data_IF_472597989363
#
_entry.id   IF_472597989363
#
_cell.length_a   1.000
_cell.length_b   1.000
_cell.length_c   1.000
_cell.angle_alpha   90.00
_cell.angle_beta   90.00
_cell.angle_gamma   90.00
#
_symmetry.space_group_name_H-M   'P 1'
#
loop_
_entity.id
_entity.type
_entity.pdbx_description
1 polymer ?
#
# COMPACT_ATOMS: atom_id res chain seq x y z
N UNK A 1 10.00 2.45 19.34
CA UNK A 1 10.46 1.45 18.77
C UNK A 1 9.63 0.47 20.21
N UNK A 2 9.35 -0.51 18.97
CA UNK A 2 8.33 -1.30 20.36
C UNK A 2 9.02 -2.63 20.55
N UNK A 3 8.95 -3.31 21.64
CA UNK A 3 9.61 -4.26 21.92
C UNK A 3 8.34 -5.18 22.35
N UNK A 4 8.25 -6.57 21.86
CA UNK A 4 7.30 -7.49 22.07
C UNK A 4 8.42 -8.89 22.90
N UNK A 5 7.51 -8.98 23.97
CA UNK A 5 8.24 -10.54 24.32
C UNK A 5 6.85 -10.87 25.05
N UNK A 6 7.16 -12.39 24.04
CA UNK A 6 5.82 -12.86 23.96
C UNK A 6 6.39 -14.42 24.96
N UNK A 7 5.58 -14.29 26.18
CA UNK A 7 6.32 -15.72 27.37
C UNK A 7 4.83 -16.70 27.40
N UNK A 8 4.67 -17.20 26.25
CA UNK A 8 3.57 -17.86 26.04
C UNK A 8 3.82 -19.37 26.46
N UNK A 9 3.25 -19.55 27.84
CA UNK A 9 3.43 -21.11 28.54
C UNK A 9 2.27 -22.28 27.57
N UNK A 10 2.59 -22.44 26.43
CA UNK A 10 2.11 -23.63 25.47
C UNK A 10 3.15 -24.32 25.41
N UNK A 11 2.20 -25.75 25.27
CA UNK A 11 3.57 -26.83 25.21
C UNK A 11 4.50 -26.95 24.02
N UNK A 12 4.91 -25.76 23.24
CA UNK A 12 5.82 -25.20 22.50
C UNK A 12 6.24 -23.98 22.82
N UNK A 13 7.16 -23.81 23.95
CA UNK A 13 7.79 -22.80 24.63
C UNK A 13 8.62 -21.32 23.56
N UNK A 14 7.91 -21.00 22.98
CA UNK A 14 8.17 -20.23 21.93
C UNK A 14 8.86 -18.83 22.13
N UNK A 15 9.83 -18.46 22.56
CA UNK A 15 10.35 -17.41 22.92
C UNK A 15 10.28 -16.43 21.54
N UNK A 16 9.40 -15.37 21.15
CA UNK A 16 9.65 -14.64 20.18
C UNK A 16 10.32 -13.00 20.82
N UNK A 17 11.53 -12.30 20.36
CA UNK A 17 11.64 -11.43 20.17
C UNK A 17 11.58 -10.55 19.08
N UNK A 18 11.13 -9.39 18.96
CA UNK A 18 10.28 -8.57 17.66
C UNK A 18 10.41 -7.00 18.00
N UNK A 19 11.25 -6.55 17.92
CA UNK A 19 11.82 -5.03 17.83
C UNK A 19 11.54 -4.34 16.36
N UNK A 20 10.36 -3.63 16.51
CA UNK A 20 9.86 -2.94 15.37
C UNK A 20 10.36 -1.39 15.13
N UNK A 21 10.04 -0.96 13.70
CA UNK A 21 10.05 0.15 13.99
C UNK A 21 9.60 0.80 12.74
N UNK A 22 8.79 1.83 12.79
CA UNK A 22 8.22 2.90 11.64
C UNK A 22 8.49 4.17 11.52
N UNK A 23 8.80 4.62 10.67
CA UNK A 23 9.06 6.04 10.51
C UNK A 23 8.52 6.45 8.91
N UNK A 24 7.83 7.48 9.04
CA UNK A 24 7.14 8.53 7.74
C UNK A 24 7.37 9.98 8.32
N UNK A 25 8.03 10.09 6.91
CA UNK A 25 7.95 11.85 6.51
C UNK A 25 7.30 12.16 5.45
N UNK A 26 6.86 13.42 5.10
CA UNK A 26 6.95 14.26 4.24
C UNK A 26 7.51 14.97 4.11
N UNK A 27 8.03 14.95 2.76
CA UNK A 27 9.32 15.68 2.36
C UNK A 27 8.60 16.90 1.86
N UNK A 28 7.83 16.91 0.83
CA UNK A 28 7.44 18.29 0.79
C UNK A 28 5.85 17.58 -0.08
N UNK A 29 4.93 18.83 -0.51
CA UNK A 29 3.46 18.39 -0.74
C UNK A 29 3.59 17.66 -1.91
N UNK A 30 4.81 16.53 -2.67
CA UNK A 30 4.48 15.90 -3.70
C UNK A 30 5.17 14.35 -3.10
N UNK A 31 5.81 14.46 -1.98
CA UNK A 31 6.91 13.08 -2.17
C UNK A 31 6.72 12.87 -0.52
N UNK A 32 6.60 12.00 -0.78
CA UNK A 32 6.89 11.18 0.97
C UNK A 32 7.61 10.15 0.91
N UNK A 33 8.57 9.66 2.07
CA UNK A 33 9.35 8.49 2.47
C UNK A 33 8.67 7.91 3.31
N UNK A 34 8.36 6.77 3.55
CA UNK A 34 8.04 5.81 4.77
C UNK A 34 9.36 4.53 4.72
N UNK A 35 9.75 4.21 6.03
CA UNK A 35 10.85 3.27 6.50
C UNK A 35 9.88 2.25 7.33
N UNK A 36 9.92 0.70 7.01
CA UNK A 36 9.28 -0.04 7.92
C UNK A 36 10.43 -0.97 8.54
N UNK A 37 10.36 -1.34 9.30
CA UNK A 37 11.36 -2.54 9.66
C UNK A 37 11.24 -3.56 10.49
N UNK A 38 11.35 -4.60 10.72
CA UNK A 38 11.07 -5.73 12.23
C UNK A 38 12.20 -6.50 11.96
N UNK A 39 12.97 -7.21 13.36
CA UNK A 39 13.95 -8.30 13.75
C UNK A 39 13.05 -9.22 14.28
N UNK A 40 12.84 -10.28 13.99
CA UNK A 40 12.29 -11.70 14.49
C UNK A 40 12.87 -12.65 14.94
N UNK A 41 12.91 -13.21 16.27
CA UNK A 41 14.17 -14.26 17.00
C UNK A 41 13.07 -14.89 17.58
N UNK A 42 13.00 -16.29 17.18
CA UNK A 42 12.95 -17.47 17.94
C UNK A 42 13.38 -18.22 18.50
N UNK A 43 12.73 -18.85 19.50
CA UNK A 43 13.93 -19.89 20.15
C UNK A 43 13.80 -21.54 19.20
N UNK A 44 13.31 -21.56 18.07
CA UNK A 44 13.44 -22.38 17.25
C UNK A 44 14.22 -22.28 16.23
N UNK A 45 15.69 -21.46 15.85
CA UNK A 45 15.61 -21.35 15.21
C UNK A 45 15.84 -20.19 14.00
N UNK A 46 14.47 -19.93 13.97
CA UNK A 46 13.65 -18.86 12.93
C UNK A 46 14.09 -17.64 13.32
N UNK A 47 14.89 -17.00 12.41
CA UNK A 47 15.54 -15.37 12.58
C UNK A 47 14.92 -14.86 11.21
N UNK A 48 14.08 -13.92 10.93
CA UNK A 48 13.73 -13.03 10.18
C UNK A 48 14.19 -11.19 10.65
N UNK A 49 14.81 -10.57 9.32
CA UNK A 49 15.12 -9.74 9.56
C UNK A 49 14.36 -8.93 8.51
N UNK A 50 13.69 -7.82 8.41
CA UNK A 50 12.94 -7.24 7.24
C UNK A 50 13.05 -5.75 7.52
N UNK A 51 13.30 -4.77 5.89
CA UNK A 51 13.41 -3.59 6.07
C UNK A 51 12.82 -2.98 4.62
N UNK A 52 11.49 -2.40 4.47
CA UNK A 52 10.83 -1.91 3.74
C UNK A 52 11.01 -0.06 3.97
N UNK A 53 11.43 0.06 2.69
CA UNK A 53 11.30 1.31 2.31
C UNK A 53 10.82 2.25 1.31
N UNK A 54 9.73 2.99 1.12
CA UNK A 54 8.81 3.35 0.22
C UNK A 54 9.18 5.08 0.11
N UNK A 55 9.36 5.10 -1.20
CA UNK A 55 9.29 6.64 -1.59
C UNK A 55 8.12 6.77 -2.67
N UNK A 56 7.06 8.05 -2.50
CA UNK A 56 6.12 7.89 -3.36
C UNK A 56 5.74 9.47 -3.57
N UNK A 57 5.80 9.53 -4.94
CA UNK A 57 5.59 10.67 -5.33
C UNK A 57 3.88 11.12 -6.02
N UNK A 58 3.44 11.86 -5.52
CA UNK A 58 2.06 12.54 -6.04
C UNK A 58 2.06 13.91 -7.00
N UNK A 59 1.70 13.81 -8.31
CA UNK A 59 1.49 14.76 -9.07
C UNK A 59 0.99 15.78 -8.52
N UNK A 60 0.98 17.13 -8.25
CA UNK A 60 -0.50 18.03 -8.55
C UNK A 60 -1.67 17.49 -9.33
N UNK A 61 -2.99 17.78 -9.17
CA UNK A 61 -4.29 17.92 -9.89
C UNK A 61 -4.09 18.76 -10.78
N UNK A 62 -4.08 17.62 -12.14
CA UNK A 62 -4.13 18.30 -13.42
C UNK A 62 -5.66 18.31 -13.70
N UNK A 63 -5.97 19.84 -14.34
CA UNK A 63 -7.53 20.22 -14.82
C UNK A 63 -7.16 20.35 -16.40
N UNK A 64 -7.85 19.29 -17.04
CA UNK A 64 -7.71 19.20 -18.81
C UNK A 64 -9.11 19.93 -19.34
N UNK A 65 -8.90 20.50 -20.16
CA UNK A 65 -9.70 21.50 -20.69
C UNK A 65 -11.50 20.63 -20.91
N UNK A 66 -11.32 19.50 -21.39
CA UNK A 66 -12.68 18.45 -21.21
C UNK A 66 -13.37 18.62 -19.90
N UNK A 67 -13.17 18.75 -18.78
CA UNK A 67 -13.22 18.66 -17.28
C UNK A 67 -12.45 17.36 -16.90
N UNK A 68 -12.00 16.94 -17.31
CA UNK A 68 -10.95 15.59 -16.61
C UNK A 68 -10.25 16.25 -15.19
N UNK A 69 -10.10 15.43 -14.24
CA UNK A 69 -9.02 15.65 -13.39
C UNK A 69 -8.07 14.78 -13.13
N UNK A 70 -6.57 14.59 -14.00
CA UNK A 70 -5.67 13.87 -13.87
C UNK A 70 -4.72 13.97 -12.66
N UNK A 71 -4.74 12.92 -11.95
CA UNK A 71 -3.49 12.69 -11.34
C UNK A 71 -2.62 11.58 -11.34
N UNK A 72 -1.26 11.68 -11.30
CA UNK A 72 -0.20 10.45 -11.24
C UNK A 72 0.02 10.03 -10.13
N UNK A 73 0.49 9.12 -9.42
CA UNK A 73 1.72 8.48 -8.58
C UNK A 73 2.29 7.87 -8.94
N UNK A 74 4.09 7.97 -7.94
CA UNK A 74 4.99 6.67 -8.61
C UNK A 74 5.09 6.30 -6.75
N UNK A 75 5.05 5.04 -6.79
CA UNK A 75 5.42 4.86 -5.48
C UNK A 75 7.25 3.56 -6.24
N UNK A 76 7.95 3.87 -4.97
CA UNK A 76 9.23 3.42 -5.17
C UNK A 76 9.69 1.92 -4.24
N UNK A 77 9.00 1.05 -4.29
CA UNK A 77 9.28 0.23 -2.76
C UNK A 77 10.72 -0.25 -2.73
N UNK A 78 11.42 -0.33 -1.74
CA UNK A 78 12.44 -1.17 -1.96
C UNK A 78 12.61 -2.29 -0.09
N UNK A 79 12.15 -3.23 -0.98
CA UNK A 79 12.26 -4.08 0.01
C UNK A 79 13.38 -5.11 0.13
N UNK A 80 13.67 -5.18 1.34
CA UNK A 80 15.20 -6.25 1.78
C UNK A 80 14.63 -7.15 3.56
N UNK A 81 15.04 -8.57 2.81
CA UNK A 81 15.07 -9.31 3.90
C UNK A 81 16.16 -10.42 3.89
N UNK A 82 16.41 -10.60 5.18
CA UNK A 82 17.69 -11.78 5.43
C UNK A 82 16.78 -12.60 6.76
N UNK A 83 16.51 -13.95 6.59
CA UNK A 83 15.92 -14.94 7.10
C UNK A 83 16.69 -16.54 7.12
N UNK A 84 16.83 -16.38 7.90
CA UNK A 84 16.89 -18.24 8.30
C UNK A 84 15.71 -19.29 8.92
N UNK A 85 15.64 -20.55 8.14
CA UNK A 85 14.60 -21.08 8.75
C UNK A 85 13.34 -20.68 8.44
N UNK A 86 12.72 -19.60 7.72
CA UNK A 86 11.45 -19.02 7.86
C UNK A 86 10.65 -19.52 6.35
N UNK A 87 9.57 -19.85 6.81
CA UNK A 87 8.52 -20.25 5.77
C UNK A 87 8.34 -19.33 4.91
N UNK A 88 8.37 -17.75 5.19
CA UNK A 88 7.97 -16.81 4.65
C UNK A 88 8.64 -16.18 3.71
N UNK A 89 10.45 -16.06 3.87
CA UNK A 89 11.56 -15.77 3.17
C UNK A 89 12.57 -16.56 2.89
N UNK A 90 13.47 -16.56 1.41
CA UNK A 90 14.49 -17.39 1.41
C UNK A 90 15.36 -17.19 2.42
N UNK A 91 16.42 -18.33 3.01
CA UNK A 91 17.42 -18.21 3.70
C UNK A 91 18.46 -17.70 3.08
N UNK A 92 18.66 -16.63 2.69
CA UNK A 92 19.11 -15.69 2.07
C UNK A 92 18.81 -14.29 2.45
N UNK A 93 20.36 -13.18 2.07
CA UNK A 93 19.89 -11.81 1.94
C UNK A 93 19.36 -11.68 0.77
N UNK A 94 18.20 -10.59 0.70
CA UNK A 94 17.07 -10.87 -0.55
C UNK A 94 17.01 -8.76 -0.57
N UNK A 95 17.13 -8.46 -1.40
CA UNK A 95 17.15 -6.54 -2.14
C UNK A 95 16.36 -6.85 -3.40
N UNK A 96 15.12 -6.46 -3.19
CA UNK A 96 13.90 -6.03 -4.37
C UNK A 96 13.68 -4.53 -4.13
N UNK A 97 13.80 -3.84 -5.66
CA UNK A 97 13.14 -2.65 -6.00
C UNK A 97 11.96 -2.99 -7.11
N UNK A 98 11.05 -2.28 -6.40
CA UNK A 98 9.65 -2.24 -6.86
C UNK A 98 8.99 -0.88 -7.40
N UNK A 99 9.11 -0.59 -8.71
CA UNK A 99 8.33 0.47 -9.54
C UNK A 99 7.08 0.29 -9.17
N UNK A 100 6.17 1.01 -8.78
CA UNK A 100 4.80 1.18 -9.34
C UNK A 100 4.15 2.32 -9.77
N UNK A 101 3.40 2.28 -10.94
CA UNK A 101 3.16 3.89 -11.72
C UNK A 101 1.70 3.87 -11.83
N UNK A 102 1.00 4.97 -11.06
CA UNK A 102 -0.82 5.28 -11.14
C UNK A 102 -0.76 6.45 -12.19
N UNK A 103 -1.85 5.97 -13.09
CA UNK A 103 -2.60 7.45 -13.30
C UNK A 103 -4.27 7.33 -12.92
N UNK A 104 -4.46 8.29 -12.78
CA UNK A 104 -6.25 8.40 -12.45
C UNK A 104 -6.68 9.38 -12.90
N UNK A 105 -7.57 9.54 -13.86
CA UNK A 105 -8.57 10.34 -13.97
C UNK A 105 -10.24 10.22 -13.46
N UNK A 106 -10.52 11.65 -12.72
CA UNK A 106 -11.88 11.69 -12.43
C UNK A 106 -12.85 12.54 -13.25
N UNK A 107 -13.96 12.33 -13.13
CA UNK A 107 -14.86 13.27 -13.93
C UNK A 107 -16.08 13.55 -13.52
N UNK A 108 -15.98 14.91 -12.45
CA UNK A 108 -17.23 15.46 -11.56
C UNK A 108 -18.46 16.04 -12.32
N UNK A 109 -19.34 15.66 -12.01
CA UNK A 109 -21.15 15.74 -12.64
C UNK A 109 -21.18 16.96 -11.74
N UNK A 110 -21.81 17.49 -11.57
CA UNK A 110 -23.08 18.48 -10.58
C UNK A 110 -23.83 18.37 -11.11
N UNK A 111 -25.14 18.42 -10.04
CA UNK A 111 -26.61 18.82 -10.35
C UNK A 111 -27.45 19.20 -9.13
N UNK A 112 -27.81 20.53 -9.70
CA UNK A 112 -28.47 21.01 -8.26
C UNK A 112 -29.89 21.18 -8.84
N UNK A 113 -31.25 21.09 -7.44
CA UNK A 113 -32.44 21.64 -7.45
C UNK A 113 -32.19 22.45 -6.08
N UNK A 114 -33.85 22.90 -6.08
CA UNK A 114 -33.74 23.44 -4.99
C UNK A 114 -34.01 23.09 -3.51
N UNK A 115 -33.78 21.51 -3.53
CA UNK A 115 -33.87 20.55 -2.34
C UNK A 115 -32.33 20.28 -2.02
N UNK A 116 -31.97 19.86 -3.27
CA UNK A 116 -30.79 18.58 -3.33
C UNK A 116 -29.54 19.24 -4.17
N UNK A 117 -28.29 19.08 -3.41
CA UNK A 117 -27.21 18.59 -4.94
C UNK A 117 -26.61 17.43 -4.83
N UNK A 118 -26.75 16.99 -6.05
CA UNK A 118 -26.60 15.95 -6.82
C UNK A 118 -24.68 15.97 -7.15
N UNK A 119 -23.92 14.52 -6.88
CA UNK A 119 -22.99 14.52 -7.37
C UNK A 119 -22.24 13.23 -7.95
N UNK A 120 -22.20 13.20 -9.19
CA UNK A 120 -21.66 12.03 -9.69
C UNK A 120 -19.96 12.32 -10.51
N UNK A 121 -19.05 10.81 -9.94
CA UNK A 121 -17.68 11.06 -9.83
C UNK A 121 -17.30 10.05 -10.54
N UNK A 122 -17.40 9.45 -11.94
CA UNK A 122 -16.88 8.60 -12.70
C UNK A 122 -15.25 8.71 -12.41
N UNK A 123 -14.55 7.55 -12.01
CA UNK A 123 -13.21 7.15 -12.06
C UNK A 123 -12.56 5.89 -12.72
N UNK A 124 -11.70 6.41 -13.48
CA UNK A 124 -11.04 5.50 -13.96
C UNK A 124 -8.98 5.43 -13.43
N UNK A 125 -8.51 4.38 -13.11
CA UNK A 125 -6.83 4.43 -12.71
C UNK A 125 -7.04 3.18 -13.45
N UNK A 126 -5.35 3.54 -13.73
CA UNK A 126 -4.50 2.32 -14.94
C UNK A 126 -3.50 2.37 -13.58
N UNK A 127 -2.88 1.31 -13.61
CA UNK A 127 -1.55 0.98 -12.68
C UNK A 127 -0.66 -0.38 -13.22
N UNK A 128 0.48 0.23 -13.31
CA UNK A 128 1.98 -0.36 -13.81
C UNK A 128 2.59 -0.73 -12.90
N UNK A 129 2.74 -1.97 -12.49
CA UNK A 129 4.31 -2.47 -11.88
C UNK A 129 4.65 -3.72 -12.42
N UNK A 130 6.12 -4.01 -11.80
CA UNK A 130 6.93 -5.18 -12.12
C UNK A 130 5.84 -6.67 -12.78
N UNK A 131 6.50 -7.49 -13.33
CA UNK A 131 5.53 -8.08 -13.77
C UNK A 131 4.90 -9.58 -12.67
N UNK A 132 5.13 -9.54 -11.84
CA UNK A 132 4.88 -10.69 -10.55
C UNK A 132 4.66 -10.13 -9.50
N UNK A 133 3.12 -10.26 -9.06
CA UNK A 133 2.90 -9.77 -7.83
C UNK A 133 3.76 -10.88 -6.79
N UNK A 134 4.23 -10.14 -5.49
CA UNK A 134 5.22 -10.47 -4.63
C UNK A 134 4.06 -10.62 -3.69
N UNK A 135 3.19 -11.58 -2.11
CA UNK A 135 2.75 -11.62 -1.48
C UNK A 135 3.94 -12.56 -0.53
N UNK A 136 4.08 -11.82 0.47
CA UNK A 136 4.96 -12.62 1.71
C UNK A 136 4.18 -12.81 2.72
N UNK A 137 2.97 -12.54 2.57
CA UNK A 137 2.32 -12.88 3.75
C UNK A 137 1.28 -14.29 3.38
N UNK A 138 0.82 -15.62 3.98
CA UNK A 138 0.37 -16.86 4.08
C UNK A 138 -1.68 -15.79 4.05
N UNK A 139 -1.84 -14.91 4.50
CA UNK A 139 -3.37 -14.18 4.95
C UNK A 139 -4.02 -13.77 3.40
N UNK A 140 -4.75 -14.04 3.61
CA UNK A 140 -5.33 -13.42 2.16
C UNK A 140 -5.83 -11.65 2.20
N UNK A 141 -5.59 -10.92 1.48
CA UNK A 141 -5.95 -9.71 0.86
C UNK A 141 -6.59 -9.85 0.04
N UNK A 142 -7.78 -8.87 0.50
CA UNK A 142 -8.88 -8.82 -0.40
C UNK A 142 -8.72 -7.12 -0.90
N UNK A 143 -8.96 -6.93 -2.00
CA UNK A 143 -9.57 -5.94 -2.90
C UNK A 143 -10.72 -5.07 -2.66
N UNK A 144 -10.74 -4.29 -1.93
CA UNK A 144 -12.37 -3.41 -1.32
C UNK A 144 -12.71 -2.27 -1.88
N UNK A 145 -13.87 -1.58 -1.53
CA UNK A 145 -14.02 -0.05 -1.91
C UNK A 145 -13.03 0.80 -1.92
N UNK A 146 -12.67 0.38 -0.65
CA UNK A 146 -12.16 1.74 0.28
C UNK A 146 -10.66 1.64 -0.49
N UNK A 147 -10.21 0.56 -0.79
CA UNK A 147 -8.59 0.28 -1.53
C UNK A 147 -8.39 0.30 -3.09
N UNK A 148 -9.73 0.09 -3.71
CA UNK A 148 -9.24 -0.17 -5.00
C UNK A 148 -8.74 0.77 -6.18
N UNK A 149 -8.67 1.69 -5.98
CA UNK A 149 -8.32 3.17 -6.40
C UNK A 149 -6.68 3.20 -5.79
N UNK A 150 -6.48 2.52 -4.70
CA UNK A 150 -5.34 3.07 -4.28
C UNK A 150 -3.92 2.29 -5.13
N UNK A 151 -2.66 2.87 -4.74
CA UNK A 151 -1.35 2.62 -5.91
C UNK A 151 -0.82 1.39 -5.52
N UNK A 152 -0.98 1.25 -3.91
CA UNK A 152 -1.09 -0.56 -3.00
C UNK A 152 -2.32 -0.82 -2.96
N UNK A 153 -3.06 -1.49 -3.30
CA UNK A 153 -4.23 -1.88 -3.57
C UNK A 153 -4.73 -3.08 -2.53
N UNK A 154 -3.50 -3.62 -2.03
CA UNK A 154 -3.44 -5.07 -1.45
C UNK A 154 -3.22 -4.41 0.44
N UNK A 155 -2.80 -2.75 0.16
CA UNK A 155 -2.87 -2.19 1.52
C UNK A 155 -1.85 -3.01 2.45
N UNK A 156 -0.93 -3.41 2.25
CA UNK A 156 0.21 -3.95 2.96
C UNK A 156 1.92 -3.88 2.67
N UNK A 157 2.91 -3.89 3.14
CA UNK A 157 3.95 -2.76 3.33
C UNK A 157 4.88 -4.48 2.34
N UNK A 158 4.46 -5.37 3.09
CA UNK A 158 5.22 -6.74 2.25
C UNK A 158 4.39 -7.78 1.01
N UNK A 159 3.42 -6.70 0.77
CA UNK A 159 2.39 -7.42 -0.80
C UNK A 159 2.93 -6.17 -1.65
N UNK A 160 3.04 -6.89 -2.87
CA UNK A 160 3.27 -5.96 -4.06
C UNK A 160 2.36 -6.86 -5.06
N UNK A 161 1.68 -5.75 -5.59
CA UNK A 161 0.64 -5.76 -6.94
C UNK A 161 1.51 -6.16 -7.98
N UNK A 162 1.48 -6.97 -8.76
CA UNK A 162 2.62 -7.15 -10.31
C UNK A 162 1.54 -6.77 -11.34
N UNK A 163 1.76 -6.21 -12.77
CA UNK A 163 1.16 -6.24 -13.69
C UNK A 163 0.92 -5.42 -13.94
N UNK A 164 0.17 -5.37 -14.83
CA UNK A 164 -0.86 -3.88 -15.41
C UNK A 164 -2.65 -4.05 -14.78
N UNK A 165 -3.03 -3.09 -14.24
CA UNK A 165 -4.11 -3.15 -13.70
C UNK A 165 -4.90 -2.12 -14.13
N UNK A 166 -6.71 -1.90 -14.39
CA UNK A 166 -7.25 -1.01 -14.82
C UNK A 166 -8.39 -1.43 -13.68
N UNK A 167 -8.76 -0.18 -12.77
CA UNK A 167 -9.74 0.04 -12.13
C UNK A 167 -10.54 0.71 -12.85
N UNK A 168 -12.17 0.94 -13.23
CA UNK A 168 -13.43 1.39 -13.08
C UNK A 168 -14.31 1.65 -12.12
N UNK A 169 -14.79 3.20 -11.96
CA UNK A 169 -15.88 2.83 -10.47
C UNK A 169 -16.46 4.36 -10.87
N UNK A 170 -17.68 5.01 -9.31
CA UNK A 170 -18.20 6.06 -9.46
C UNK A 170 -18.03 6.36 -7.90
N UNK A 171 -18.35 7.49 -7.63
CA UNK A 171 -18.83 8.11 -6.67
C UNK A 171 -20.42 8.60 -6.93
N UNK A 172 -21.29 8.41 -5.81
CA UNK A 172 -22.51 9.10 -6.28
C UNK A 172 -22.56 9.63 -4.43
N UNK A 173 -22.86 10.95 -4.33
CA UNK A 173 -23.37 11.93 -3.30
C UNK A 173 -24.56 12.84 -3.58
N UNK A 174 -25.54 12.31 -2.94
CA UNK A 174 -26.63 12.98 -2.51
C UNK A 174 -26.88 13.70 -1.14
N UNK A 175 -26.49 15.51 -1.35
CA UNK A 175 -26.73 15.97 -0.38
C UNK A 175 -27.96 16.90 -0.07
N UNK A 176 -28.57 16.55 1.19
CA UNK A 176 -29.89 17.70 1.14
C UNK A 176 -29.34 19.27 1.84
N UNK A 177 -30.52 20.01 1.18
CA UNK A 177 -29.95 21.58 1.47
C UNK A 177 -30.81 22.25 2.34
N UNK A 178 -31.35 21.77 3.26
CA UNK A 178 -32.50 21.93 4.54
C UNK A 178 -31.18 22.65 5.29
#
# INVERSE_FOLDING_TARGET
>A
LDIYENLSKTNNDRYEYVPNFSFARIINENYSFRSNGYYKNYNTNITEKVLINDLEFNSSLRYLNNGFINKKRLLVKNFNSDARNSEKFKNKNTSTLIPTFQTSYTYPLQKQNDKFNYTLTPKLSLNLSVPHTKNKRKENVNINYENIFDINRLGSDDINEGGISATYGYEYTKIDKS
#
